data_IF_057583485960
#
_entry.id   IF_057583485960
#
_cell.length_a   1.000
_cell.length_b   1.000
_cell.length_c   1.000
_cell.angle_alpha   90.00
_cell.angle_beta   90.00
_cell.angle_gamma   90.00
#
_symmetry.space_group_name_H-M   'P 1'
#
loop_
_entity.id
_entity.type
_entity.pdbx_description
1 polymer ?
#
# COMPACT_ATOMS: atom_id res chain seq x y z
N UNK A 1 7.96 28.58 -20.74
CA UNK A 1 7.85 27.31 -19.52
C UNK A 1 9.44 27.07 -19.02
N UNK A 2 10.20 26.81 -19.50
CA UNK A 2 11.37 26.36 -19.33
C UNK A 2 11.78 27.31 -17.99
N UNK A 3 11.89 28.48 -18.80
CA UNK A 3 12.35 29.35 -17.21
C UNK A 3 11.61 28.91 -16.09
N UNK A 4 10.05 28.82 -16.51
CA UNK A 4 9.29 28.90 -14.95
C UNK A 4 9.69 27.44 -14.55
N UNK A 5 9.66 26.58 -15.36
CA UNK A 5 10.36 25.10 -15.00
C UNK A 5 11.51 25.07 -13.87
N UNK A 6 12.57 26.18 -14.60
CA UNK A 6 14.06 26.25 -13.98
C UNK A 6 13.25 27.04 -12.50
N UNK A 7 12.27 27.72 -12.37
CA UNK A 7 12.52 28.05 -11.12
C UNK A 7 11.68 27.22 -9.92
N UNK A 8 10.76 26.12 -10.84
CA UNK A 8 10.05 25.19 -9.50
C UNK A 8 10.51 24.44 -9.56
N UNK A 9 11.56 24.37 -10.75
CA UNK A 9 11.86 22.34 -11.27
C UNK A 9 12.56 22.48 -10.28
N UNK A 10 13.66 22.91 -10.08
CA UNK A 10 14.46 22.00 -8.88
C UNK A 10 13.88 21.14 -7.78
N UNK A 11 12.54 22.11 -7.64
CA UNK A 11 12.26 21.19 -6.32
C UNK A 11 11.41 19.84 -6.68
N UNK A 12 10.84 20.05 -8.22
CA UNK A 12 10.17 18.40 -8.88
C UNK A 12 11.03 17.91 -9.62
N UNK A 13 12.55 18.12 -9.85
CA UNK A 13 13.29 17.70 -10.64
C UNK A 13 13.40 16.32 -9.99
N UNK A 14 13.26 16.41 -9.33
CA UNK A 14 13.95 14.75 -8.34
C UNK A 14 12.68 14.28 -7.78
N UNK A 15 11.63 14.47 -7.61
CA UNK A 15 10.60 14.23 -7.22
C UNK A 15 9.93 13.38 -8.31
N UNK A 16 9.66 14.08 -9.62
CA UNK A 16 9.01 13.37 -10.73
C UNK A 16 9.43 11.92 -11.11
N UNK A 17 10.81 11.64 -10.54
CA UNK A 17 11.23 10.42 -10.80
C UNK A 17 10.71 9.61 -9.93
N UNK A 18 10.49 10.23 -8.81
CA UNK A 18 9.62 8.58 -7.94
C UNK A 18 8.09 8.56 -7.55
N UNK A 19 8.36 7.23 -7.78
CA UNK A 19 6.92 6.99 -8.41
C UNK A 19 6.19 7.09 -7.13
N UNK A 20 4.68 7.55 -7.33
CA UNK A 20 3.79 7.56 -5.59
C UNK A 20 3.06 6.42 -5.50
N UNK A 21 3.48 5.90 -4.30
CA UNK A 21 2.89 4.68 -3.78
C UNK A 21 1.55 4.41 -2.72
N UNK A 22 0.59 4.15 -3.31
CA UNK A 22 -0.79 3.93 -2.11
C UNK A 22 -0.19 2.59 -1.72
N UNK A 23 -0.71 3.37 -0.16
CA UNK A 23 -0.76 1.57 0.77
C UNK A 23 -1.70 1.02 0.75
N UNK A 24 -1.65 -0.02 1.11
CA UNK A 24 -3.38 -0.26 1.36
C UNK A 24 -2.85 -1.71 2.54
N UNK A 25 -3.61 -1.89 3.43
CA UNK A 25 -3.23 -2.60 4.64
C UNK A 25 -4.19 -3.42 5.07
N UNK A 26 -4.10 -4.37 4.44
CA UNK A 26 -5.51 -6.00 5.52
C UNK A 26 -4.85 -5.78 6.64
N UNK A 27 -5.68 -5.38 7.96
CA UNK A 27 -5.25 -5.36 9.35
C UNK A 27 -5.60 -6.09 9.37
N UNK A 28 -6.70 -7.22 9.86
CA UNK A 28 -6.86 -8.45 10.20
C UNK A 28 -5.22 -9.23 10.23
N UNK A 29 -4.67 -9.20 8.79
CA UNK A 29 -3.97 -10.43 8.55
C UNK A 29 -2.84 -10.02 8.72
N UNK A 30 -2.70 -8.91 8.78
CA UNK A 30 -1.03 -8.61 8.82
C UNK A 30 -0.51 -8.23 10.47
N UNK A 31 -1.70 -7.33 11.11
CA UNK A 31 -1.63 -7.03 12.27
C UNK A 31 -1.74 -7.72 13.24
N UNK A 32 -0.99 -9.86 13.01
CA UNK A 32 -1.43 -9.99 14.14
C UNK A 32 -0.45 -10.33 14.98
N UNK A 33 -0.26 -10.80 16.10
CA UNK A 33 0.62 -11.12 16.99
C UNK A 33 1.60 -12.19 16.77
N UNK A 34 1.54 -12.71 16.10
CA UNK A 34 2.66 -14.29 15.21
C UNK A 34 3.39 -13.36 14.73
N UNK A 35 2.92 -12.49 14.07
CA UNK A 35 4.39 -11.89 12.98
C UNK A 35 4.52 -10.80 13.56
N UNK A 36 4.69 -10.14 14.70
CA UNK A 36 5.91 -9.20 15.54
C UNK A 36 5.63 -7.70 14.28
N UNK A 37 4.55 -7.66 13.68
CA UNK A 37 4.33 -6.40 12.64
C UNK A 37 3.95 -5.52 12.95
N UNK A 38 4.83 -4.00 13.05
CA UNK A 38 3.44 -3.17 13.47
C UNK A 38 3.60 -1.92 11.94
N UNK A 39 2.57 -0.96 11.96
CA UNK A 39 2.70 0.01 11.32
C UNK A 39 3.66 0.35 10.82
N UNK A 40 4.39 0.69 11.44
CA UNK A 40 5.92 1.54 11.01
C UNK A 40 6.55 0.43 9.88
N UNK A 41 6.50 -0.73 10.19
CA UNK A 41 7.16 -1.45 9.71
C UNK A 41 6.83 -1.44 8.47
N UNK A 42 5.19 -1.86 8.03
CA UNK A 42 4.96 -1.95 6.64
C UNK A 42 4.78 -0.25 6.05
N UNK A 43 4.85 0.25 6.78
CA UNK A 43 4.87 1.55 5.73
C UNK A 43 6.54 1.70 5.41
N UNK A 44 7.41 1.56 6.19
CA UNK A 44 8.89 1.24 5.77
C UNK A 44 8.89 0.25 4.73
N UNK A 45 8.19 -0.44 4.58
CA UNK A 45 8.25 -1.47 3.39
C UNK A 45 7.98 -0.91 2.17
N UNK A 46 6.57 -0.15 2.20
CA UNK A 46 6.10 0.16 1.27
C UNK A 46 7.29 0.98 0.19
N UNK A 47 7.93 1.94 1.51
CA UNK A 47 8.66 3.38 0.96
C UNK A 47 9.62 2.62 -0.08
N UNK A 48 10.15 1.31 0.32
CA UNK A 48 10.95 0.92 -0.71
C UNK A 48 10.20 0.89 -2.39
N UNK A 49 8.84 1.07 -2.47
CA UNK A 49 8.22 1.15 -3.74
C UNK A 49 8.48 2.41 -4.39
N UNK A 50 8.84 3.43 -3.52
CA UNK A 50 8.52 4.87 -4.11
C UNK A 50 8.04 5.70 -3.10
N UNK A 51 7.45 6.85 -3.32
CA UNK A 51 7.20 8.16 -2.31
C UNK A 51 5.96 7.40 -2.24
N UNK A 52 5.65 6.97 -0.95
CA UNK A 52 4.29 6.76 -0.09
C UNK A 52 3.34 8.18 0.10
N UNK A 53 2.46 7.98 -0.73
CA UNK A 53 1.52 9.43 -0.75
C UNK A 53 -0.39 9.54 0.01
N UNK A 54 -0.48 7.89 0.02
CA UNK A 54 -1.50 7.71 0.53
C UNK A 54 -1.79 6.26 1.50
N UNK A 55 -2.10 5.88 2.42
CA UNK A 55 -2.05 5.08 3.50
C UNK A 55 -3.07 4.71 4.18
N UNK A 56 -4.13 3.55 3.77
CA UNK A 56 -5.26 3.37 4.27
C UNK A 56 -4.97 2.19 5.13
N UNK A 57 -5.75 1.77 6.13
CA UNK A 57 -5.84 0.61 7.31
C UNK A 57 -7.23 0.44 7.14
N UNK A 58 -7.40 -1.03 6.34
CA UNK A 58 -8.39 -1.88 6.70
C UNK A 58 -8.78 -2.66 7.64
N UNK A 59 -9.97 -2.28 8.59
CA UNK A 59 -10.12 -2.89 9.79
C UNK A 59 -11.18 -4.08 9.77
N UNK A 60 -11.95 -4.76 10.80
CA UNK A 60 -13.26 -5.35 10.66
C UNK A 60 -13.67 -4.31 12.18
N UNK A 61 -15.22 -5.10 12.34
CA UNK A 61 -15.71 -4.37 13.52
C UNK A 61 -14.99 -4.75 14.90
N UNK A 62 -13.57 -5.37 14.70
CA UNK A 62 -13.05 -6.11 16.29
C UNK A 62 -11.95 -4.47 16.48
N UNK A 63 -12.13 -3.86 15.86
CA UNK A 63 -10.75 -2.90 15.57
C UNK A 63 -10.90 -1.95 17.50
N UNK A 64 -10.01 -1.89 18.07
CA UNK A 64 -10.45 -0.94 18.99
C UNK A 64 -10.00 0.05 18.69
N UNK A 65 -10.50 1.41 19.72
CA UNK A 65 -10.32 2.73 19.75
C UNK A 65 -8.87 2.81 19.80
N UNK A 66 -8.25 2.27 20.43
CA UNK A 66 -6.47 2.21 20.49
C UNK A 66 -5.75 1.87 19.42
N UNK A 67 -6.05 0.63 18.46
CA UNK A 67 -5.31 0.73 17.06
C UNK A 67 -5.97 1.81 16.13
N UNK A 68 -7.06 2.00 16.30
CA UNK A 68 -7.47 3.38 15.47
C UNK A 68 -6.90 5.12 15.50
N UNK A 69 -6.65 4.78 16.92
CA UNK A 69 -6.01 6.25 17.12
C UNK A 69 -4.16 6.61 16.58
N UNK A 70 -3.57 4.91 17.19
CA UNK A 70 -2.63 4.68 16.88
C UNK A 70 -2.31 4.97 14.92
N UNK A 71 -3.56 4.43 14.30
CA UNK A 71 -2.84 4.17 13.03
C UNK A 71 -2.90 5.76 12.38
N UNK A 72 -4.25 6.77 12.87
CA UNK A 72 -4.76 7.87 12.15
C UNK A 72 -3.44 8.96 12.70
N UNK A 73 -2.92 8.68 14.01
CA UNK A 73 -1.67 9.32 14.60
C UNK A 73 -0.36 9.25 13.78
N UNK A 74 -0.17 7.52 13.00
CA UNK A 74 0.86 7.89 12.01
C UNK A 74 0.42 7.90 10.22
N UNK A 75 -0.70 8.36 9.94
CA UNK A 75 -1.37 8.84 8.92
C UNK A 75 -1.77 8.01 8.04
N UNK A 76 -2.63 7.07 8.83
CA UNK A 76 -3.45 6.15 8.38
C UNK A 76 -4.57 6.83 7.98
N UNK A 77 -5.31 6.51 7.37
CA UNK A 77 -6.99 6.86 7.04
C UNK A 77 -7.40 5.20 7.36
N UNK A 78 -8.07 5.11 8.34
CA UNK A 78 -8.63 4.16 8.83
C UNK A 78 -10.18 3.83 7.74
N UNK A 79 -10.22 2.63 7.50
CA UNK A 79 -11.49 2.20 7.02
C UNK A 79 -12.07 0.95 7.88
N UNK A 80 -13.11 0.80 8.61
CA UNK A 80 -13.58 -0.13 9.50
C UNK A 80 -14.73 -0.76 8.60
N UNK A 81 -14.89 -1.95 8.68
CA UNK A 81 -16.26 -2.50 7.62
C UNK A 81 -16.38 -3.68 8.38
N UNK A 82 -17.47 -3.68 8.13
CA UNK A 82 -18.41 -5.14 9.18
C UNK A 82 -18.76 -6.41 8.02
N UNK A 83 -17.75 -6.53 6.98
CA UNK A 83 -17.85 -6.78 5.99
C UNK A 83 -16.73 -7.20 5.87
N UNK A 84 -16.23 -8.13 4.67
CA UNK A 84 -15.08 -9.06 3.99
C UNK A 84 -14.23 -7.68 4.29
N UNK A 85 -13.07 -7.84 4.87
CA UNK A 85 -11.62 -6.67 5.20
C UNK A 85 -11.59 -6.43 3.43
N UNK A 86 -10.48 -7.95 3.38
CA UNK A 86 -10.35 -7.94 1.80
C UNK A 86 -11.23 -7.52 0.48
N UNK A 87 -12.79 -7.97 0.56
CA UNK A 87 -13.17 -7.11 -0.96
C UNK A 87 -12.83 -5.71 -0.64
N UNK A 88 -13.24 -5.27 0.43
CA UNK A 88 -13.20 -3.71 0.48
C UNK A 88 -12.22 -3.29 0.04
N UNK A 89 -10.99 -3.50 1.01
CA UNK A 89 -9.47 -3.47 0.13
C UNK A 89 -9.54 -3.47 -1.30
N UNK A 90 -10.07 -4.38 -1.76
CA UNK A 90 -9.87 -5.12 -3.50
C UNK A 90 -10.75 -3.99 -3.76
N UNK A 91 -11.87 -3.42 -3.74
CA UNK A 91 -12.54 -2.69 -4.47
C UNK A 91 -11.79 -1.43 -4.57
N UNK A 92 -11.11 -0.71 -3.17
CA UNK A 92 -10.64 0.31 -3.28
C UNK A 92 -9.03 0.78 -3.89
N UNK A 93 -8.76 -0.35 -3.71
CA UNK A 93 -7.36 -0.10 -4.70
C UNK A 93 -7.53 -0.09 -6.09
N UNK A 94 -8.55 -1.05 -6.31
CA UNK A 94 -8.76 -1.09 -7.95
C UNK A 94 -9.60 0.86 -8.45
N UNK A 95 -10.27 1.08 -7.14
CA UNK A 95 -10.39 2.56 -7.60
C UNK A 95 -9.66 3.33 -7.52
N UNK A 96 -8.66 3.28 -6.81
CA UNK A 96 -7.62 4.12 -6.50
C UNK A 96 -6.86 4.41 -8.11
N UNK A 97 -6.49 2.96 -8.24
CA UNK A 97 -5.31 2.55 -9.63
C UNK A 97 -5.85 3.03 -10.77
N UNK A 98 -7.39 3.04 -11.04
CA UNK A 98 -8.32 3.24 -12.12
C UNK A 98 -8.31 4.86 -12.05
N UNK A 99 -8.16 5.49 -10.87
CA UNK A 99 -8.56 7.35 -10.92
C UNK A 99 -7.08 7.66 -10.85
N UNK A 100 -5.69 6.79 -11.23
CA UNK A 100 -4.87 7.32 -11.30
C UNK A 100 -4.12 8.16 -10.26
N UNK A 101 -4.43 7.19 -9.26
CA UNK A 101 -4.27 8.61 -8.01
C UNK A 101 -2.60 7.59 -7.28
N UNK A 102 -1.98 6.87 -8.03
CA UNK A 102 -0.91 6.51 -7.64
C UNK A 102 0.05 5.22 -8.71
N UNK A 103 1.65 5.69 -8.94
CA UNK A 103 2.00 5.03 -9.62
C UNK A 103 2.07 3.42 -9.55
N UNK A 104 2.13 3.08 -8.14
CA UNK A 104 2.26 1.93 -7.50
C UNK A 104 1.45 2.03 -6.39
N UNK A 105 0.86 0.79 -6.09
CA UNK A 105 -0.23 0.34 -5.02
C UNK A 105 0.54 -0.70 -4.73
N UNK A 106 1.07 -0.71 -3.23
CA UNK A 106 1.59 -1.55 -2.80
C UNK A 106 0.50 -2.38 -1.29
N UNK A 107 0.08 -3.47 -1.53
CA UNK A 107 -0.86 -4.01 -0.72
C UNK A 107 0.12 -5.13 0.35
N UNK A 108 -0.61 -4.95 1.56
CA UNK A 108 -0.06 -5.63 2.66
C UNK A 108 -0.92 -6.75 2.80
N UNK A 109 -0.96 -7.91 2.70
CA UNK A 109 -1.52 -9.13 2.76
C UNK A 109 -0.43 -10.40 2.80
N UNK A 110 -1.18 -11.43 3.72
CA UNK A 110 -1.13 -12.24 3.63
C UNK A 110 -1.51 -13.31 2.37
N UNK A 111 -2.89 -12.78 2.01
CA UNK A 111 -3.88 -13.38 1.43
C UNK A 111 -3.57 -13.03 -0.12
N UNK A 112 -3.81 -14.46 -1.00
CA UNK A 112 -3.59 -14.39 -2.37
C UNK A 112 -5.20 -13.65 -2.92
N UNK A 113 -5.73 -13.76 -2.29
CA UNK A 113 -6.88 -13.46 -3.52
C UNK A 113 -7.18 -11.81 -3.87
N UNK A 114 -5.86 -11.38 -3.83
CA UNK A 114 -6.08 -10.10 -4.22
C UNK A 114 -5.62 -9.99 -5.82
N UNK A 115 -5.42 -11.14 -6.67
CA UNK A 115 -5.16 -11.24 -8.09
C UNK A 115 -5.64 -9.91 -8.75
N UNK A 116 -7.28 -10.92 -9.17
CA UNK A 116 -7.91 -10.40 -10.09
C UNK A 116 -8.11 -8.48 -9.54
N UNK A 117 -7.41 -8.07 -8.58
CA UNK A 117 -7.38 -6.33 -8.10
C UNK A 117 -6.02 -6.03 -9.27
N UNK A 118 -5.05 -6.64 -8.29
CA UNK A 118 -3.74 -6.67 -8.59
C UNK A 118 -3.56 -6.04 -10.77
N UNK A 119 -4.58 -7.28 -11.04
CA UNK A 119 -4.47 -7.25 -12.17
C UNK A 119 -5.22 -6.24 -13.24
N UNK A 120 -6.15 -5.70 -12.06
CA UNK A 120 -7.10 -4.51 -13.01
C UNK A 120 -6.11 -3.38 -13.17
N UNK A 121 -5.39 -2.97 -11.60
CA UNK A 121 -4.41 -2.21 -11.39
C UNK A 121 -3.26 -2.01 -12.62
N UNK A 122 -3.05 -2.84 -12.96
CA UNK A 122 -1.96 -3.57 -13.78
C UNK A 122 -1.96 -3.30 -15.49
N UNK A 123 -3.52 -3.21 -15.82
CA UNK A 123 -3.94 -2.86 -16.87
C UNK A 123 -3.97 -1.10 -16.79
N UNK A 124 -4.42 -0.56 -15.93
CA UNK A 124 -4.14 0.82 -15.79
C UNK A 124 -2.68 1.40 -15.75
N UNK A 125 -2.03 0.74 -15.83
CA UNK A 125 -1.08 1.59 -15.74
C UNK A 125 -0.12 1.44 -14.44
N UNK A 126 -0.44 1.07 -13.13
CA UNK A 126 0.12 0.92 -11.79
C UNK A 126 0.80 -0.19 -11.78
N UNK A 127 1.83 -0.29 -11.11
CA UNK A 127 2.56 -1.37 -10.94
C UNK A 127 1.87 -1.70 -9.46
N UNK A 128 2.40 -3.01 -9.07
CA UNK A 128 2.02 -3.72 -7.64
C UNK A 128 3.48 -4.10 -6.95
N UNK A 129 2.98 -3.95 -5.31
CA UNK A 129 3.69 -4.09 -5.20
C UNK A 129 3.69 -4.88 -3.25
N UNK A 130 3.88 -6.48 -3.24
CA UNK A 130 3.21 -6.73 -2.30
C UNK A 130 4.09 -6.87 -1.23
N UNK A 131 3.53 -6.62 -0.05
CA UNK A 131 4.44 -6.62 1.13
C UNK A 131 3.44 -7.86 2.07
N UNK A 132 3.99 -9.11 2.33
CA UNK A 132 3.72 -9.74 3.37
C UNK A 132 4.41 -9.97 4.51
N UNK A 133 3.89 -10.52 6.14
CA UNK A 133 4.53 -10.35 7.11
C UNK A 133 5.55 -11.95 6.81
N UNK A 134 6.93 -12.08 7.52
CA UNK A 134 7.53 -13.21 7.06
C UNK A 134 7.34 -13.99 8.17
N UNK A 135 7.67 -15.61 8.03
CA UNK A 135 7.42 -16.27 9.50
C UNK A 135 8.51 -16.69 9.99
N UNK A 136 9.82 -15.97 10.28
CA UNK A 136 10.53 -15.80 11.29
C UNK A 136 11.46 -14.76 11.92
N UNK A 137 11.64 -14.71 12.74
CA UNK A 137 12.25 -13.62 13.53
C UNK A 137 11.69 -12.23 12.79
N UNK A 138 12.63 -11.17 13.83
CA UNK A 138 12.09 -9.87 13.24
C UNK A 138 12.72 -9.08 11.90
N UNK A 139 14.27 -9.38 11.75
CA UNK A 139 14.13 -8.81 10.41
C UNK A 139 13.58 -9.68 9.24
N UNK A 140 12.82 -10.67 9.67
CA UNK A 140 12.26 -11.28 8.11
C UNK A 140 10.74 -11.12 8.30
N UNK A 141 10.15 -10.45 9.25
CA UNK A 141 8.42 -10.21 9.33
C UNK A 141 7.81 -9.72 8.20
N UNK A 142 8.62 -9.02 8.02
CA UNK A 142 8.09 -8.65 6.41
C UNK A 142 9.05 -9.16 5.20
N UNK A 143 8.31 -9.67 4.02
CA UNK A 143 9.09 -9.76 3.28
C UNK A 143 8.35 -8.80 2.07
N UNK A 144 8.66 -8.14 1.02
CA UNK A 144 7.90 -7.20 0.18
C UNK A 144 8.81 -7.55 -1.16
N UNK A 145 7.63 -7.79 -2.24
CA UNK A 145 8.30 -8.38 -3.65
C UNK A 145 7.60 -7.86 -4.82
N UNK A 146 8.10 -6.68 -5.27
CA UNK A 146 7.45 -6.06 -6.50
C UNK A 146 6.94 -7.02 -7.62
N UNK A 147 5.86 -6.78 -7.84
CA UNK A 147 5.25 -7.63 -8.86
C UNK A 147 5.72 -7.00 -10.04
N UNK A 148 6.52 -7.36 -11.05
CA UNK A 148 7.10 -7.06 -11.89
C UNK A 148 5.60 -6.77 -12.91
N UNK A 149 5.58 -6.07 -13.49
CA UNK A 149 4.87 -5.80 -14.00
C UNK A 149 3.96 -6.33 -14.29
N UNK A 150 3.65 -6.46 -14.54
CA UNK A 150 2.23 -6.34 -14.59
C UNK A 150 2.15 -7.33 -15.16
N UNK A 151 2.53 -8.36 -15.28
CA UNK A 151 2.54 -9.13 -15.20
C UNK A 151 1.75 -9.02 -16.76
N UNK A 152 1.15 -7.85 -17.08
CA UNK A 152 0.82 -8.00 -18.15
C UNK A 152 1.42 -8.81 -18.76
N UNK A 153 2.04 -9.02 -19.33
CA UNK A 153 2.26 -9.52 -20.06
C UNK A 153 2.82 -10.56 -19.88
N UNK A 154 2.77 -10.63 -18.83
CA UNK A 154 3.50 -11.59 -18.04
C UNK A 154 2.95 -12.56 -17.61
#
# INVERSE_FOLDING_TARGET
MALLNRLFGADTDDAPNEPRVGLFVDGPNVLREEFDVDLDDVRDAAERAGRVTAMRLYLDEHATPGLIQAAEARGFEVVVTSGDVDVRLAVELTEFAINGRADVVAVASRDTDFKPAVETANVHGCRTFAIAPGAFGRSDALRNAATRQPTLGE
#
